data_IF_081520911624
#
_entry.id   IF_081520911624
#
_cell.length_a   1.000
_cell.length_b   1.000
_cell.length_c   1.000
_cell.angle_alpha   90.00
_cell.angle_beta   90.00
_cell.angle_gamma   90.00
#
_symmetry.space_group_name_H-M   'P 1'
#
loop_
_entity.id
_entity.type
_entity.pdbx_description
1 polymer ?
#
# COMPACT_ATOMS: atom_id res chain seq x y z
N UNK A 1 4.38 2.13 16.58
CA UNK A 1 2.89 2.06 16.51
C UNK A 1 2.43 2.51 17.88
N UNK A 2 1.49 3.30 18.34
CA UNK A 2 1.05 3.06 18.88
C UNK A 2 0.42 1.87 19.51
N UNK A 3 -0.35 1.80 20.90
CA UNK A 3 -0.63 0.21 21.58
C UNK A 3 -2.29 0.17 21.53
N UNK A 4 -2.73 1.51 21.77
CA UNK A 4 -4.38 1.47 21.90
C UNK A 4 -4.34 2.85 21.12
N UNK A 5 -5.73 2.27 19.85
CA UNK A 5 -6.07 3.08 18.90
C UNK A 5 -7.47 2.86 18.63
N UNK A 6 -8.40 3.66 18.29
CA UNK A 6 -9.55 3.39 17.68
C UNK A 6 -9.81 2.89 16.60
N UNK A 7 -11.05 1.90 16.04
CA UNK A 7 -10.96 0.91 15.33
C UNK A 7 -11.38 1.18 13.60
N UNK A 8 -11.49 2.64 13.96
CA UNK A 8 -11.41 3.17 12.65
C UNK A 8 -10.05 3.75 12.18
N UNK A 9 -9.19 4.06 12.78
CA UNK A 9 -7.45 4.18 12.47
C UNK A 9 -7.15 2.71 12.17
N UNK A 10 -6.82 2.09 13.02
CA UNK A 10 -6.78 0.50 12.65
C UNK A 10 -7.11 0.14 11.40
N UNK A 11 -8.11 0.17 10.69
CA UNK A 11 -8.43 0.26 9.93
C UNK A 11 -8.29 0.35 8.72
N UNK A 12 -7.69 1.96 8.63
CA UNK A 12 -7.07 2.94 7.63
C UNK A 12 -5.57 2.17 7.52
N UNK A 13 -5.20 2.19 8.54
CA UNK A 13 -3.94 1.80 9.03
C UNK A 13 -3.60 0.43 7.91
N UNK A 14 -4.56 0.05 8.32
CA UNK A 14 -4.21 -1.90 7.97
C UNK A 14 -4.71 -1.80 6.05
N UNK A 15 -5.74 -0.46 6.04
CA UNK A 15 -5.78 -0.38 4.28
C UNK A 15 -4.65 0.25 3.59
N UNK A 16 -3.85 1.23 4.19
CA UNK A 16 -2.54 1.62 3.51
C UNK A 16 -1.23 0.65 3.50
N UNK A 17 -1.08 -0.23 4.64
CA UNK A 17 -0.47 -1.58 4.08
C UNK A 17 -0.94 -1.86 3.02
N UNK A 18 -2.24 -2.76 3.05
CA UNK A 18 -2.36 -3.85 2.13
C UNK A 18 -2.00 -2.81 0.45
N UNK A 19 -2.34 -1.43 -0.01
CA UNK A 19 -2.25 -0.77 -1.04
C UNK A 19 -0.67 -0.47 -1.38
N UNK A 20 0.26 -0.46 -0.76
CA UNK A 20 1.70 -0.27 -1.27
C UNK A 20 2.02 -1.74 -1.71
N UNK A 21 1.87 -2.59 -2.49
CA UNK A 21 1.92 -3.95 -3.03
C UNK A 21 2.42 -3.33 -4.52
N UNK A 22 3.13 -4.46 -4.67
CA UNK A 22 3.87 -4.20 -6.07
C UNK A 22 2.61 -5.13 -7.22
N UNK A 23 2.10 -4.58 -8.49
CA UNK A 23 1.34 -5.11 -9.63
C UNK A 23 1.70 -7.50 -9.24
N UNK A 24 1.03 -8.05 -9.46
CA UNK A 24 1.20 -9.45 -9.23
C UNK A 24 2.13 -9.68 -10.81
N UNK A 25 3.00 -10.61 -10.83
CA UNK A 25 3.53 -11.19 -12.04
C UNK A 25 2.65 -11.96 -13.24
N UNK A 26 1.57 -12.32 -12.87
CA UNK A 26 0.54 -12.78 -13.57
C UNK A 26 -0.03 -11.31 -14.35
N UNK A 27 -0.18 -10.58 -13.72
CA UNK A 27 -0.70 -9.04 -14.65
C UNK A 27 0.46 -8.18 -15.60
N UNK A 28 2.08 -8.40 -14.81
CA UNK A 28 2.88 -7.79 -15.88
C UNK A 28 3.27 -9.01 -16.98
N UNK A 29 2.73 -9.82 -16.86
CA UNK A 29 2.83 -10.51 -18.29
C UNK A 29 2.21 -10.55 -18.85
N UNK A 30 0.25 -10.61 -18.38
CA UNK A 30 -0.89 -10.30 -19.42
C UNK A 30 -0.68 -8.50 -19.76
N UNK A 31 0.06 -7.66 -19.20
CA UNK A 31 0.05 -6.18 -20.00
C UNK A 31 1.33 -6.00 -20.80
N UNK A 32 2.28 -7.07 -21.03
CA UNK A 32 3.56 -7.09 -21.34
C UNK A 32 4.12 -6.12 -21.07
N UNK A 33 4.64 -5.91 -19.44
CA UNK A 33 5.13 -5.40 -18.64
C UNK A 33 4.74 -3.79 -18.89
N UNK A 34 3.61 -3.20 -19.21
CA UNK A 34 3.26 -1.69 -19.58
C UNK A 34 2.55 -1.62 -18.10
N UNK A 35 1.97 -2.80 -16.76
CA UNK A 35 1.42 -2.49 -15.27
C UNK A 35 2.90 -3.01 -14.93
N UNK A 36 3.89 -3.00 -14.09
CA UNK A 36 5.02 -3.08 -13.45
C UNK A 36 4.65 -2.89 -11.75
N UNK A 37 4.39 -1.39 -11.76
CA UNK A 37 4.32 -0.76 -9.92
C UNK A 37 2.74 -0.30 -9.87
N UNK A 38 2.72 0.21 -9.04
CA UNK A 38 1.43 0.97 -8.39
C UNK A 38 1.91 2.13 -8.03
N UNK A 39 0.86 2.96 -8.89
CA UNK A 39 1.53 4.55 -8.19
C UNK A 39 1.65 4.92 -6.57
N UNK A 40 0.68 4.67 -5.94
CA UNK A 40 0.18 4.17 -4.50
C UNK A 40 1.34 3.79 -3.77
N UNK A 41 2.69 3.01 -4.26
CA UNK A 41 3.62 2.79 -3.45
C UNK A 41 3.98 3.81 -2.55
N UNK A 42 4.28 2.99 -1.09
CA UNK A 42 4.70 4.20 -0.06
C UNK A 42 5.90 3.70 0.78
N UNK A 43 6.92 4.38 1.11
CA UNK A 43 7.58 3.84 1.77
C UNK A 43 7.46 5.16 3.25
N UNK A 44 7.29 3.80 4.70
CA UNK A 44 7.01 4.95 5.64
C UNK A 44 8.31 5.95 6.18
N UNK A 45 9.81 5.93 5.65
CA UNK A 45 10.43 6.54 5.78
C UNK A 45 10.06 8.53 4.63
N UNK A 46 9.82 7.99 3.73
CA UNK A 46 9.52 8.92 2.83
C UNK A 46 8.32 9.74 2.99
N UNK A 47 6.82 9.21 3.34
CA UNK A 47 5.98 9.67 3.05
C UNK A 47 4.80 9.03 4.05
N UNK A 48 4.43 10.15 4.64
CA UNK A 48 3.97 10.08 6.19
C UNK A 48 2.07 10.08 6.06
N UNK A 49 1.07 8.44 6.94
CA UNK A 49 0.08 8.83 6.49
C UNK A 49 -0.67 9.29 7.35
N UNK A 50 -1.29 10.34 6.76
CA UNK A 50 -2.23 11.66 7.81
C UNK A 50 -3.10 10.72 8.26
N UNK A 51 -3.31 10.44 10.01
CA UNK A 51 -4.33 9.86 10.74
C UNK A 51 -6.17 10.81 10.01
#
# INVERSE_FOLDING_TARGET
MAKNKPAPLKRRLIRAGKRTRRAPMWVIIKTRGKIRGSIKQRSWRRQRIKP
#
